data_IF_683406890744
#
_entry.id   IF_683406890744
#
_cell.length_a   1.000
_cell.length_b   1.000
_cell.length_c   1.000
_cell.angle_alpha   90.00
_cell.angle_beta   90.00
_cell.angle_gamma   90.00
#
_symmetry.space_group_name_H-M   'P 1'
#
loop_
_entity.id
_entity.type
_entity.pdbx_description
1 polymer ?
#
# COMPACT_ATOMS: atom_id res chain seq x y z
N UNK A 1 -13.36 11.00 -10.71
CA UNK A 1 -14.51 11.32 -11.33
C UNK A 1 -14.46 10.58 -12.74
N UNK A 2 -15.10 9.83 -13.29
CA UNK A 2 -15.40 9.16 -14.31
C UNK A 2 -14.77 10.16 -15.34
N UNK A 3 -14.56 11.17 -15.79
CA UNK A 3 -14.13 12.28 -16.36
C UNK A 3 -12.82 12.33 -16.35
N UNK A 4 -11.76 11.61 -15.60
CA UNK A 4 -10.35 11.68 -15.28
C UNK A 4 -9.88 13.35 -14.18
N UNK A 5 -10.96 13.75 -13.92
CA UNK A 5 -10.55 14.81 -12.93
C UNK A 5 -10.03 14.29 -11.52
N UNK A 6 -8.66 14.52 -11.18
CA UNK A 6 -8.25 14.21 -9.84
C UNK A 6 -8.96 15.12 -8.69
N UNK A 7 -9.38 14.16 -8.03
CA UNK A 7 -9.96 14.64 -6.68
C UNK A 7 -9.01 14.59 -4.80
N UNK A 8 -8.61 15.79 -4.70
CA UNK A 8 -8.22 14.90 -3.33
C UNK A 8 -9.28 14.97 -2.04
N UNK A 9 -8.54 14.02 -1.39
CA UNK A 9 -9.10 13.82 0.14
C UNK A 9 -9.23 14.99 0.92
N UNK A 10 -10.21 15.91 1.08
CA UNK A 10 -10.25 17.03 1.55
C UNK A 10 -9.78 16.89 3.10
N UNK A 11 -9.85 15.86 3.90
CA UNK A 11 -9.40 15.63 5.19
C UNK A 11 -7.58 15.38 5.18
N UNK A 12 -7.23 14.97 4.25
CA UNK A 12 -5.83 14.01 4.01
C UNK A 12 -5.26 16.14 3.59
N UNK A 13 -5.44 16.48 2.61
CA UNK A 13 -5.25 18.08 2.17
C UNK A 13 -5.48 19.05 3.48
N UNK A 14 -6.00 18.99 4.19
CA UNK A 14 -6.58 20.41 5.19
C UNK A 14 -5.25 19.65 6.57
N UNK A 15 -5.19 18.28 6.51
CA UNK A 15 -4.06 18.40 7.71
C UNK A 15 -2.52 18.13 6.99
N UNK A 16 -2.22 17.59 6.10
CA UNK A 16 -1.18 18.05 5.34
C UNK A 16 -0.78 19.55 5.43
N UNK A 17 -1.91 20.76 5.18
CA UNK A 17 -1.64 22.24 5.17
C UNK A 17 -1.66 22.28 6.33
N UNK A 18 -1.79 22.34 7.35
CA UNK A 18 -1.60 22.38 8.79
C UNK A 18 -0.36 21.61 9.13
N UNK A 19 -0.04 20.88 9.08
CA UNK A 19 1.35 20.26 9.54
C UNK A 19 2.24 21.24 8.49
N UNK A 20 2.48 21.30 7.09
CA UNK A 20 3.30 22.17 6.40
C UNK A 20 3.63 23.50 6.74
N UNK A 21 2.27 24.28 7.63
CA UNK A 21 2.36 25.41 7.86
C UNK A 21 2.95 25.66 8.96
N UNK A 22 3.14 24.26 10.18
CA UNK A 22 3.53 24.21 11.30
C UNK A 22 5.22 24.18 11.14
N UNK A 23 5.60 23.59 10.02
CA UNK A 23 6.90 22.95 9.67
C UNK A 23 7.81 24.14 8.99
N UNK A 24 6.85 25.18 8.91
CA UNK A 24 7.86 26.44 8.65
C UNK A 24 7.97 25.96 6.79
N UNK A 25 6.68 25.85 6.16
CA UNK A 25 6.48 25.33 4.66
C UNK A 25 7.21 24.09 4.28
N UNK A 26 8.01 23.04 5.02
CA UNK A 26 8.72 22.34 5.33
C UNK A 26 7.40 20.74 4.93
N UNK A 27 7.96 19.53 3.71
CA UNK A 27 6.94 18.80 3.93
C UNK A 27 6.77 18.22 4.98
N UNK A 28 5.77 17.83 5.83
CA UNK A 28 5.60 16.85 7.16
C UNK A 28 6.50 15.51 6.82
N UNK A 29 7.05 14.68 7.45
CA UNK A 29 7.19 13.69 7.85
C UNK A 29 6.08 12.42 8.32
N UNK A 30 5.05 12.78 8.35
CA UNK A 30 3.87 12.26 8.30
C UNK A 30 2.99 13.16 7.66
N UNK A 31 2.94 12.08 6.54
CA UNK A 31 1.38 12.65 5.85
C UNK A 31 0.15 11.98 6.47
N UNK A 32 0.10 10.79 7.56
CA UNK A 32 -0.94 10.11 8.04
C UNK A 32 -1.25 10.44 9.36
N UNK A 33 -2.61 11.27 9.66
CA UNK A 33 -2.84 11.89 10.69
C UNK A 33 -3.53 10.73 11.24
N UNK A 34 -3.12 10.66 13.20
CA UNK A 34 -4.29 9.84 13.82
C UNK A 34 -5.65 9.78 13.48
N UNK A 35 -6.02 10.45 13.06
CA UNK A 35 -7.23 10.85 12.05
C UNK A 35 -7.65 9.56 11.19
N UNK A 36 -6.56 9.36 10.74
CA UNK A 36 -6.29 8.52 9.58
C UNK A 36 -6.35 7.18 9.89
N UNK A 37 -5.52 6.69 11.22
CA UNK A 37 -5.75 6.37 11.83
C UNK A 37 -7.10 5.47 12.40
N UNK A 38 -8.03 6.42 12.98
CA UNK A 38 -9.66 6.19 13.20
C UNK A 38 -9.92 5.60 11.70
N UNK A 39 -9.82 5.91 10.07
CA UNK A 39 -10.29 5.59 9.52
C UNK A 39 -9.53 3.32 9.07
N UNK A 40 -8.77 3.18 9.90
CA UNK A 40 -8.37 1.76 10.11
C UNK A 40 -9.35 1.32 11.19
N UNK A 41 -9.80 1.70 12.16
CA UNK A 41 -11.15 1.66 13.18
C UNK A 41 -12.54 1.37 12.14
N UNK A 42 -12.61 1.97 11.01
CA UNK A 42 -14.00 2.40 9.87
C UNK A 42 -13.85 1.23 9.49
N UNK A 43 -12.83 0.70 8.71
CA UNK A 43 -11.96 -0.67 7.84
C UNK A 43 -12.58 -1.47 8.84
N UNK A 44 -11.76 -1.81 9.99
CA UNK A 44 -11.92 -2.90 10.72
C UNK A 44 -13.60 -2.74 11.08
N UNK A 45 -14.34 -2.14 11.41
CA UNK A 45 -15.40 -1.85 11.97
C UNK A 45 -16.73 -2.59 10.42
N UNK A 46 -16.24 -2.09 9.71
CA UNK A 46 -16.74 -2.45 7.98
C UNK A 46 -16.44 -3.70 8.06
N UNK A 47 -15.23 -4.48 8.19
CA UNK A 47 -14.67 -5.94 7.73
C UNK A 47 -15.42 -7.05 9.34
N UNK A 48 -15.29 -6.59 10.30
CA UNK A 48 -15.76 -7.44 11.25
C UNK A 48 -17.37 -7.56 11.37
N UNK A 49 -18.06 -6.75 10.67
CA UNK A 49 -19.41 -6.61 10.44
C UNK A 49 -19.86 -7.84 9.02
N UNK A 50 -18.60 -7.56 8.39
CA UNK A 50 -18.53 -8.99 7.17
C UNK A 50 -18.19 -10.23 7.22
N UNK A 51 -19.31 -10.75 6.40
CA UNK A 51 -18.83 -12.54 6.51
C UNK A 51 -17.68 -12.92 5.54
N UNK A 52 -17.77 -11.77 4.05
CA UNK A 52 -16.64 -11.74 2.79
C UNK A 52 -15.59 -10.40 2.74
N UNK A 53 -15.29 -10.23 4.31
CA UNK A 53 -14.36 -8.94 4.33
C UNK A 53 -12.98 -9.62 3.73
N UNK A 54 -12.26 -10.74 4.59
CA UNK A 54 -11.00 -11.33 3.32
C UNK A 54 -11.13 -11.24 2.17
N UNK A 55 -12.31 -11.93 1.41
CA UNK A 55 -12.47 -11.60 -0.10
C UNK A 55 -12.34 -10.10 -0.70
N UNK A 56 -13.03 -9.01 0.15
CA UNK A 56 -12.87 -7.56 -0.26
C UNK A 56 -11.72 -7.04 -0.27
N UNK A 57 -10.78 -7.49 1.21
CA UNK A 57 -9.44 -7.03 1.38
C UNK A 57 -8.27 -7.63 0.20
N UNK A 58 -9.00 -9.17 0.09
CA UNK A 58 -7.74 -9.92 -1.06
C UNK A 58 -7.74 -8.79 -2.65
N UNK A 59 -9.01 -8.61 -2.93
CA UNK A 59 -9.27 -7.79 -4.30
C UNK A 59 -8.60 -6.49 -4.16
N UNK A 60 -8.72 -6.01 -2.93
CA UNK A 60 -8.18 -4.34 -2.59
C UNK A 60 -6.13 -4.59 -2.47
N UNK A 61 -5.96 -5.55 -1.77
CA UNK A 61 -4.52 -5.60 -1.73
C UNK A 61 -4.00 -6.37 -2.61
N UNK A 62 -4.41 -7.08 -3.21
CA UNK A 62 -3.90 -7.97 -4.06
C UNK A 62 -4.37 -7.48 -5.57
N UNK A 63 -5.23 -7.13 -6.36
CA UNK A 63 -5.33 -7.09 -7.16
C UNK A 63 -5.73 -5.28 -7.65
N UNK A 64 -5.88 -5.00 -6.59
CA UNK A 64 -6.26 -3.30 -6.75
C UNK A 64 -7.13 -3.24 -7.36
N UNK A 65 -8.13 -3.76 -6.99
CA UNK A 65 -9.78 -3.47 -7.41
C UNK A 65 -10.81 -3.84 -6.65
N UNK A 66 -11.68 -3.12 -6.53
CA UNK A 66 -13.09 -3.60 -6.15
C UNK A 66 -14.13 -3.44 -7.07
N UNK A 67 -15.08 -4.38 -7.32
CA UNK A 67 -16.02 -3.93 -7.92
C UNK A 67 -17.38 -3.83 -7.15
N UNK A 68 -17.61 -2.65 -7.70
CA UNK A 68 -18.62 -1.70 -7.01
C UNK A 68 -20.50 -1.76 -8.55
N UNK A 69 -21.37 -1.30 -7.98
CA UNK A 69 -22.15 -1.32 -9.01
C UNK A 69 -23.20 0.50 -8.75
N UNK A 70 -22.57 0.66 -10.56
CA UNK A 70 -22.81 1.85 -10.38
C UNK A 70 -23.75 2.36 -9.87
N UNK A 71 -24.98 1.77 -10.55
CA UNK A 71 -26.85 2.17 -10.17
C UNK A 71 -26.60 2.53 -8.79
N UNK A 72 -26.21 1.99 -7.30
CA UNK A 72 -26.54 1.99 -6.50
C UNK A 72 -25.31 3.08 -5.84
N UNK A 73 -24.70 3.70 -6.16
CA UNK A 73 -23.27 4.93 -5.88
C UNK A 73 -24.14 6.35 -6.57
N UNK A 74 -25.14 5.90 -7.61
CA UNK A 74 -26.18 6.75 -7.89
C UNK A 74 -27.66 7.04 -7.63
N UNK A 75 -27.89 6.12 -6.84
CA UNK A 75 -29.97 6.55 -6.63
C UNK A 75 -29.93 5.63 -5.25
N UNK A 76 -29.36 4.57 -4.93
CA UNK A 76 -29.84 3.78 -3.59
C UNK A 76 -28.73 4.44 -2.35
N UNK A 77 -27.52 4.45 -2.42
CA UNK A 77 -26.89 4.83 -1.42
C UNK A 77 -27.07 6.00 -0.50
N UNK A 78 -27.69 5.53 0.81
CA UNK A 78 -27.66 6.80 1.93
C UNK A 78 -26.97 6.69 3.33
N UNK A 79 -27.17 7.31 4.47
CA UNK A 79 -26.12 7.02 5.59
C UNK A 79 -26.79 5.81 6.72
N UNK A 80 -28.07 5.58 6.29
CA UNK A 80 -28.69 4.16 6.70
C UNK A 80 -27.83 3.15 6.35
N UNK A 81 -27.31 3.10 4.82
CA UNK A 81 -26.48 2.15 4.17
C UNK A 81 -25.26 2.04 4.36
N UNK A 82 -24.85 2.86 5.51
CA UNK A 82 -23.14 3.07 4.97
C UNK A 82 -22.29 1.89 5.41
N UNK A 83 -23.15 0.95 6.36
CA UNK A 83 -22.60 -0.46 6.97
C UNK A 83 -23.16 -1.44 6.24
N UNK A 84 -24.24 -1.50 5.32
CA UNK A 84 -24.90 -3.07 4.53
C UNK A 84 -23.80 -3.51 3.73
N UNK A 85 -23.37 -4.80 3.72
CA UNK A 85 -22.50 -5.36 2.78
C UNK A 85 -22.50 -4.63 1.81
N UNK A 86 -23.64 -5.09 0.81
CA UNK A 86 -23.99 -4.53 -0.83
C UNK A 86 -23.44 -3.02 -0.95
N UNK A 87 -23.24 -2.50 -0.08
CA UNK A 87 -22.66 -0.94 -0.35
C UNK A 87 -21.42 -0.85 0.38
N UNK A 88 -20.88 -1.49 0.89
CA UNK A 88 -19.60 -1.62 0.98
C UNK A 88 -18.34 -1.07 0.34
N UNK A 89 -18.37 -1.31 -0.81
CA UNK A 89 -17.31 -0.52 -1.83
C UNK A 89 -17.32 0.90 -1.83
N UNK A 90 -19.27 1.27 -2.33
CA UNK A 90 -19.27 2.78 -2.11
C UNK A 90 -19.04 3.35 -0.70
N UNK A 91 -19.18 2.67 0.38
CA UNK A 91 -18.99 3.28 1.49
C UNK A 91 -17.56 3.68 1.76
N UNK A 92 -16.69 2.75 1.31
CA UNK A 92 -15.01 2.89 1.40
C UNK A 92 -14.80 3.97 -0.20
N UNK A 93 -15.53 4.09 -0.98
CA UNK A 93 -15.21 5.33 -1.75
C UNK A 93 -15.58 7.16 -1.55
N UNK A 94 -17.12 6.90 -0.62
CA UNK A 94 -16.95 7.95 0.36
C UNK A 94 -16.38 8.66 1.32
N UNK A 95 -15.62 7.43 2.56
CA UNK A 95 -14.95 7.57 2.88
C UNK A 95 -13.18 8.04 2.34
N UNK A 96 -13.22 8.26 1.59
CA UNK A 96 -12.26 8.18 0.72
C UNK A 96 -10.60 7.66 0.75
N UNK A 97 -11.43 5.78 1.01
CA UNK A 97 -10.01 4.99 1.00
C UNK A 97 -10.00 4.57 0.04
N UNK A 98 -11.28 4.40 -0.92
CA UNK A 98 -10.91 4.15 -2.67
C UNK A 98 -11.22 5.38 -3.21
N UNK A 99 -10.83 5.08 -4.64
CA UNK A 99 -11.52 6.15 -5.91
C UNK A 99 -11.41 5.15 -6.71
N UNK A 100 -12.45 5.96 -7.83
CA UNK A 100 -12.91 5.25 -9.10
C UNK A 100 -11.97 4.84 -9.98
N UNK A 101 -11.60 3.62 -10.30
CA UNK A 101 -10.48 3.45 -10.98
C UNK A 101 -11.45 3.44 -12.83
N UNK A 102 -12.43 3.07 -12.90
CA UNK A 102 -13.05 2.81 -14.10
C UNK A 102 -14.97 2.67 -13.38
N UNK A 103 -15.56 3.01 -14.53
CA UNK A 103 -16.92 2.63 -14.45
C UNK A 103 -17.59 1.48 -13.63
N UNK A 104 -16.90 0.41 -13.53
CA UNK A 104 -17.57 -0.73 -12.15
C UNK A 104 -16.53 -1.31 -11.55
N UNK A 105 -15.11 -0.25 -11.07
CA UNK A 105 -14.29 -0.77 -10.02
C UNK A 105 -13.87 0.66 -9.59
N UNK A 106 -13.55 0.50 -8.19
CA UNK A 106 -12.67 1.23 -7.50
C UNK A 106 -11.30 0.42 -6.94
N UNK A 107 -10.18 1.62 -6.98
CA UNK A 107 -9.26 1.11 -6.54
C UNK A 107 -8.17 1.99 -5.39
N UNK A 108 -7.45 1.58 -5.17
CA UNK A 108 -6.74 2.28 -3.61
C UNK A 108 -5.78 3.27 -4.36
N UNK A 109 -6.12 4.81 -3.48
CA UNK A 109 -6.03 5.87 -4.35
C UNK A 109 -4.63 6.46 -4.54
N UNK A 110 -4.23 6.39 -3.31
CA UNK A 110 -2.36 6.25 -3.27
C UNK A 110 -1.78 5.24 -2.36
N UNK A 111 -0.35 5.53 -2.47
CA UNK A 111 0.67 5.20 -1.13
C UNK A 111 0.25 4.54 -0.13
N UNK A 112 -0.07 6.12 0.52
CA UNK A 112 -0.67 5.98 2.35
C UNK A 112 -1.55 4.88 2.42
N UNK A 113 -2.70 5.16 1.37
CA UNK A 113 -4.24 4.34 1.26
C UNK A 113 -3.86 2.44 1.36
N UNK A 114 -2.19 2.22 0.54
CA UNK A 114 -1.93 0.81 0.76
C UNK A 114 -1.55 0.65 1.77
N UNK A 115 -0.42 1.40 2.69
CA UNK A 115 0.36 0.83 3.47
C UNK A 115 -0.50 0.99 4.90
N UNK A 116 -1.62 1.49 4.67
CA UNK A 116 -2.79 1.54 5.48
C UNK A 116 -3.41 0.28 5.25
N UNK A 117 -4.01 -0.45 4.03
CA UNK A 117 -4.53 -1.51 3.72
C UNK A 117 -3.91 -2.83 3.82
N UNK A 118 -2.65 -3.02 3.48
CA UNK A 118 -1.28 -3.60 3.74
C UNK A 118 -1.12 -3.67 5.67
N UNK A 119 -0.93 -2.85 6.18
CA UNK A 119 -0.63 -2.83 7.54
C UNK A 119 -2.01 -3.96 8.23
N UNK A 120 -3.29 -3.78 7.74
CA UNK A 120 -4.47 -4.44 8.12
C UNK A 120 -4.57 -5.90 7.63
N UNK A 121 -4.04 -6.39 6.43
CA UNK A 121 -3.73 -7.19 6.09
C UNK A 121 -2.93 -8.07 6.49
N UNK A 122 -1.55 -7.64 7.37
CA UNK A 122 -0.88 -7.63 7.67
C UNK A 122 -1.45 -8.42 9.04
N UNK A 123 -2.03 -7.30 9.89
CA UNK A 123 -2.85 -7.77 11.12
C UNK A 123 -3.99 -9.03 10.87
N UNK A 124 -4.64 -9.20 9.84
CA UNK A 124 -5.79 -9.95 10.09
C UNK A 124 -4.78 -11.38 9.53
N UNK A 125 -3.77 -11.69 8.61
CA UNK A 125 -2.99 -12.78 8.62
C UNK A 125 -2.35 -13.27 9.66
N UNK A 126 -2.03 -12.43 10.60
CA UNK A 126 -1.25 -12.83 12.04
C UNK A 126 0.70 -12.75 11.71
N UNK A 127 0.39 -11.30 11.05
CA UNK A 127 2.11 -11.44 10.37
C UNK A 127 2.59 -10.64 11.34
N UNK A 128 3.90 -10.76 11.69
CA UNK A 128 4.66 -10.47 13.01
C UNK A 128 5.29 -9.06 12.56
N UNK A 129 4.79 -7.65 12.57
CA UNK A 129 5.66 -6.50 12.30
C UNK A 129 6.79 -6.74 13.34
N UNK A 130 7.27 -7.08 14.05
CA UNK A 130 8.64 -7.13 14.92
C UNK A 130 9.71 -6.61 15.09
N UNK A 131 9.98 -5.54 15.33
CA UNK A 131 11.22 -5.11 15.13
C UNK A 131 12.49 -5.73 15.88
N UNK A 132 12.66 -6.79 16.51
CA UNK A 132 13.73 -7.60 16.77
C UNK A 132 13.92 -8.52 15.43
N UNK A 133 12.96 -9.09 14.64
CA UNK A 133 13.24 -9.88 13.62
C UNK A 133 13.99 -9.30 12.36
N UNK A 134 13.53 -7.99 12.29
CA UNK A 134 13.91 -7.00 11.09
C UNK A 134 15.24 -5.88 11.49
N UNK A 135 15.17 -5.53 12.71
CA UNK A 135 16.00 -4.48 12.63
C UNK A 135 17.57 -4.57 12.50
N UNK A 136 17.85 -5.84 12.96
CA UNK A 136 18.82 -6.43 12.16
C UNK A 136 19.87 -6.33 10.80
N UNK A 137 18.45 -6.54 10.14
CA UNK A 137 18.94 -6.46 8.63
C UNK A 137 18.97 -5.15 8.10
N UNK A 138 18.24 -3.94 9.00
CA UNK A 138 18.09 -2.75 8.40
C UNK A 138 19.10 -2.03 9.32
N UNK A 139 19.75 -2.41 10.00
CA UNK A 139 21.19 -1.88 10.57
C UNK A 139 22.16 -2.63 9.45
N UNK A 140 21.84 -3.82 8.99
CA UNK A 140 23.22 -4.51 8.37
C UNK A 140 23.24 -3.35 6.93
N UNK A 141 21.96 -3.21 6.63
CA UNK A 141 21.73 -2.19 5.41
C UNK A 141 22.34 -0.68 5.42
N UNK A 142 21.99 -0.27 6.56
CA UNK A 142 22.45 1.27 6.98
C UNK A 142 24.40 1.25 6.90
N UNK A 143 24.80 -0.12 7.40
CA UNK A 143 26.17 0.25 7.58
C UNK A 143 27.06 -0.28 5.86
N UNK A 144 26.35 -1.29 5.08
CA UNK A 144 27.16 -1.39 3.67
C UNK A 144 26.00 -1.16 3.13
N UNK A 145 24.33 -0.54 2.83
CA UNK A 145 24.22 -0.24 1.60
C UNK A 145 23.86 -1.74 0.72
N UNK A 146 23.93 -2.69 1.32
CA UNK A 146 23.72 -3.94 0.51
C UNK A 146 22.19 -3.98 0.34
N UNK A 147 21.51 -4.35 -0.92
CA UNK A 147 19.68 -4.66 -0.91
C UNK A 147 19.77 -6.00 -0.98
N UNK A 148 20.62 -6.61 -1.02
CA UNK A 148 20.74 -8.60 -0.96
C UNK A 148 19.90 -8.61 0.59
N UNK A 149 20.76 -8.98 1.62
CA UNK A 149 20.22 -8.95 2.44
C UNK A 149 18.68 -8.83 3.25
N UNK A 150 18.44 -7.30 2.87
CA UNK A 150 17.36 -6.85 3.07
C UNK A 150 16.11 -7.06 2.29
N UNK A 151 16.16 -7.80 0.69
CA UNK A 151 15.26 -8.37 -0.19
C UNK A 151 15.16 -10.14 0.24
N UNK A 152 15.93 -10.65 0.63
CA UNK A 152 16.54 -12.37 1.23
C UNK A 152 15.79 -12.35 2.38
N UNK A 153 15.57 -11.16 3.17
CA UNK A 153 14.96 -11.08 4.48
C UNK A 153 13.42 -10.72 4.64
N UNK A 154 13.16 -10.00 3.38
CA UNK A 154 11.54 -10.45 3.10
C UNK A 154 10.78 -11.05 2.49
N UNK A 155 11.88 -11.84 1.55
CA UNK A 155 11.00 -13.16 0.85
C UNK A 155 11.18 -14.18 2.25
N UNK A 156 12.19 -14.27 2.85
CA UNK A 156 11.90 -15.40 3.64
C UNK A 156 11.36 -15.14 5.12
N UNK A 157 11.77 -14.03 5.29
CA UNK A 157 11.16 -13.69 6.91
C UNK A 157 9.74 -12.99 6.81
N UNK A 158 9.38 -12.20 6.05
CA UNK A 158 8.55 -11.12 5.88
C UNK A 158 7.38 -12.53 4.67
N UNK A 159 7.41 -12.69 3.54
CA UNK A 159 6.45 -13.57 3.21
C UNK A 159 6.24 -14.49 3.87
N UNK A 160 7.52 -15.30 4.14
CA UNK A 160 7.52 -16.67 4.83
C UNK A 160 6.34 -17.03 5.96
N UNK A 161 5.66 -16.01 6.34
CA UNK A 161 4.63 -16.31 7.17
C UNK A 161 3.39 -15.57 6.63
N UNK A 162 3.36 -15.84 5.47
CA UNK A 162 1.52 -15.51 5.27
C UNK A 162 1.09 -16.86 4.85
N UNK A 163 -0.11 -17.45 4.98
CA UNK A 163 -0.61 -18.60 4.61
C UNK A 163 -0.40 -19.22 3.15
N UNK A 164 -0.36 -20.21 2.85
CA UNK A 164 -0.53 -20.91 1.46
C UNK A 164 -1.53 -20.42 0.80
N UNK A 165 -2.30 -20.14 0.86
CA UNK A 165 -3.66 -19.72 0.14
C UNK A 165 -3.27 -18.10 -0.08
N UNK A 166 -2.45 -17.49 0.72
CA UNK A 166 -2.46 -16.12 -0.20
C UNK A 166 -1.34 -16.25 -1.41
N UNK A 167 -0.38 -17.15 -1.50
CA UNK A 167 0.59 -17.36 -2.45
C UNK A 167 -0.08 -18.19 -3.38
N UNK A 168 -1.42 -18.32 -3.53
CA UNK A 168 -2.29 -18.92 -4.36
C UNK A 168 -2.95 -17.35 -5.80
N UNK A 169 -2.87 -16.69 -4.62
CA UNK A 169 -3.46 -15.07 -5.61
C UNK A 169 -2.60 -14.38 -5.56
N UNK A 170 -1.32 -14.01 -4.64
CA UNK A 170 0.09 -13.15 -5.29
C UNK A 170 0.16 -12.73 -6.64
N UNK A 171 0.61 -11.33 -6.87
CA UNK A 171 1.23 -10.92 -7.75
C UNK A 171 1.70 -10.18 -7.26
N UNK A 172 2.47 -9.39 -8.89
CA UNK A 172 4.07 -8.45 -8.95
C UNK A 172 3.60 -7.29 -7.91
N UNK A 173 2.09 -6.74 -8.19
CA UNK A 173 1.26 -5.35 -7.50
C UNK A 173 1.58 -5.94 -5.69
N UNK A 174 1.11 -6.85 -5.27
CA UNK A 174 1.16 -7.62 -3.93
C UNK A 174 2.48 -7.73 -3.74
N UNK A 175 3.29 -8.28 -4.06
CA UNK A 175 4.97 -7.55 -3.99
C UNK A 175 5.47 -6.29 -3.30
N UNK A 176 5.17 -5.68 -4.68
CA UNK A 176 5.83 -4.28 -4.64
C UNK A 176 5.02 -3.46 -3.70
N UNK A 177 3.89 -3.62 -2.96
CA UNK A 177 2.99 -2.83 -2.10
C UNK A 177 3.54 -3.26 -0.94
N UNK A 178 3.53 -4.65 -0.39
CA UNK A 178 4.65 -5.26 0.84
C UNK A 178 5.72 -4.97 0.81
N UNK A 179 6.59 -5.05 -0.03
CA UNK A 179 7.77 -4.69 -0.03
C UNK A 179 7.88 -2.97 0.12
N UNK A 180 7.03 -2.39 -0.21
CA UNK A 180 7.11 -0.79 0.21
C UNK A 180 6.32 -0.62 1.55
N UNK A 181 5.48 -0.99 1.88
CA UNK A 181 5.41 -1.24 3.41
C UNK A 181 6.17 -1.44 4.46
N UNK A 182 6.73 -2.92 4.22
CA UNK A 182 8.24 -3.12 4.92
C UNK A 182 8.74 -2.38 5.60
N UNK A 183 9.60 -1.63 3.87
CA UNK A 183 11.23 -1.36 3.59
C UNK A 183 10.72 0.21 4.47
N UNK A 184 9.15 0.68 4.06
CA UNK A 184 9.19 2.17 4.88
C UNK A 184 9.31 2.46 6.08
N UNK A 185 8.81 1.48 6.73
CA UNK A 185 8.76 1.51 8.13
C UNK A 185 10.09 1.82 9.18
N UNK A 186 11.40 1.50 8.31
CA UNK A 186 12.41 1.42 8.97
C UNK A 186 13.64 2.42 7.95
N UNK A 187 12.50 2.54 6.79
CA UNK A 187 13.72 3.27 5.86
C UNK A 187 13.10 5.03 5.33
N UNK A 188 12.02 5.19 5.98
CA UNK A 188 11.79 6.35 5.53
C UNK A 188 12.10 7.52 6.33
N UNK A 189 12.86 7.35 7.16
CA UNK A 189 14.23 8.73 7.44
C UNK A 189 15.24 9.24 6.83
N UNK A 190 15.49 7.90 5.56
CA UNK A 190 16.50 7.85 4.99
C UNK A 190 16.53 7.73 3.52
N UNK A 191 14.98 7.37 2.79
CA UNK A 191 14.29 7.66 1.92
C UNK A 191 13.57 8.24 1.51
N UNK A 192 13.01 9.08 0.59
CA UNK A 192 11.61 8.99 -0.20
C UNK A 192 11.50 7.85 -0.83
N UNK A 193 10.05 7.14 -1.44
CA UNK A 193 9.59 6.15 -1.90
C UNK A 193 8.86 6.55 -3.05
N UNK A 194 9.10 6.07 -4.01
CA UNK A 194 8.02 6.15 -5.65
C UNK A 194 7.94 4.76 -5.73
N UNK A 195 6.59 4.17 -6.27
CA UNK A 195 6.04 3.27 -6.86
C UNK A 195 5.68 3.32 -8.74
N UNK A 196 5.64 2.99 -9.12
CA UNK A 196 5.26 2.97 -10.72
C UNK A 196 5.40 4.33 -11.13
N UNK A 197 6.53 4.46 -11.34
CA UNK A 197 6.92 5.90 -11.48
C UNK A 197 7.34 6.15 -13.52
N UNK A 198 6.29 6.63 -14.23
CA UNK A 198 6.64 6.68 -15.38
C UNK A 198 7.53 7.88 -15.59
N UNK A 199 8.72 7.45 -15.97
CA UNK A 199 10.43 8.41 -16.46
C UNK A 199 9.90 8.58 -18.01
N UNK A 200 11.32 9.03 -18.79
CA UNK A 200 11.53 9.48 -19.83
C UNK A 200 12.12 8.48 -20.32
N UNK A 201 12.45 7.40 -19.97
CA UNK A 201 13.72 5.90 -20.35
C UNK A 201 12.29 4.59 -19.75
N UNK A 202 11.19 5.00 -19.48
CA UNK A 202 10.17 3.50 -19.17
C UNK A 202 9.60 3.90 -17.98
N UNK A 203 9.33 2.48 -17.19
CA UNK A 203 8.29 2.66 -16.02
C UNK A 203 9.08 2.30 -15.18
N UNK A 204 9.21 2.34 -13.66
CA UNK A 204 10.18 1.82 -12.71
C UNK A 204 8.91 1.18 -11.71
N UNK A 205 9.08 0.02 -11.54
CA UNK A 205 8.42 -0.74 -10.34
C UNK A 205 8.78 -0.07 -8.56
N UNK A 206 9.78 0.49 -8.47
CA UNK A 206 10.35 0.60 -7.17
C UNK A 206 11.23 1.50 -7.18
N UNK A 207 11.38 2.52 -6.35
CA UNK A 207 12.16 3.64 -6.37
C UNK A 207 12.33 4.15 -4.65
N UNK A 208 13.63 4.00 -4.74
CA UNK A 208 14.17 4.51 -3.42
C UNK A 208 15.07 5.81 -3.83
N UNK A 209 14.84 7.19 -3.07
CA UNK A 209 15.51 8.65 -3.16
C UNK A 209 16.47 8.86 -1.71
N UNK A 210 17.74 8.92 -2.13
CA UNK A 210 18.42 9.39 -0.47
C UNK A 210 17.55 10.69 0.20
N UNK A 211 17.33 11.21 1.10
CA UNK A 211 16.64 11.99 1.57
C UNK A 211 18.25 12.92 1.56
N UNK A 212 18.06 14.77 1.17
CA UNK A 212 19.02 15.63 1.32
C UNK A 212 19.19 15.61 2.61
N UNK A 213 20.51 15.86 3.06
CA UNK A 213 21.30 16.30 4.40
C UNK A 213 20.85 14.75 5.41
N UNK A 214 21.21 13.40 4.40
CA UNK A 214 21.58 12.64 5.11
C UNK A 214 22.83 11.81 4.33
N UNK A 215 23.24 10.68 5.23
CA UNK A 215 24.56 10.19 4.29
C UNK A 215 23.69 9.11 3.04
N UNK A 216 22.60 9.05 2.94
CA UNK A 216 21.69 8.50 1.80
C UNK A 216 21.62 9.39 0.82
N UNK A 217 22.04 10.56 0.60
CA UNK A 217 21.30 11.60 -0.11
C UNK A 217 21.91 11.41 -1.61
N UNK A 218 22.79 10.30 -1.75
CA UNK A 218 23.32 9.92 -3.45
C UNK A 218 22.78 8.54 -3.28
N UNK A 219 22.41 7.95 -2.46
CA UNK A 219 22.06 6.51 -2.79
C UNK A 219 20.62 5.85 -3.09
N UNK A 220 20.62 6.71 -4.36
CA UNK A 220 19.17 5.98 -5.37
C UNK A 220 19.39 4.95 -5.96
N UNK A 221 17.95 4.31 -5.36
CA UNK A 221 18.11 2.72 -6.20
C UNK A 221 16.56 2.74 -6.90
N UNK A 222 16.78 1.55 -8.03
CA UNK A 222 15.27 1.30 -8.41
C UNK A 222 15.67 -0.18 -8.60
N UNK A 223 14.22 -0.76 -8.08
CA UNK A 223 14.18 -2.12 -7.77
C UNK A 223 12.99 -2.43 -8.77
N UNK A 224 13.54 -3.86 -9.73
CA UNK A 224 12.35 -4.32 -10.58
C UNK A 224 11.65 -5.79 -10.19
N UNK A 225 10.76 -5.84 -9.99
CA UNK A 225 9.72 -7.05 -9.64
C UNK A 225 9.47 -7.93 -10.50
N UNK A 226 10.17 -9.16 -10.75
CA UNK A 226 9.27 -10.13 -11.50
C UNK A 226 9.10 -11.26 -10.92
N UNK A 227 7.49 -11.17 -11.46
CA UNK A 227 6.63 -12.63 -10.27
C UNK A 227 6.79 -13.81 -11.61
N UNK A 228 6.67 -14.71 -11.47
CA UNK A 228 7.01 -15.87 -12.44
C UNK A 228 5.99 -16.92 -11.55
N UNK A 229 5.09 -17.73 -12.34
CA UNK A 229 4.79 -18.83 -12.14
C UNK A 229 5.62 -20.43 -11.80
N UNK A 230 5.55 -20.80 -11.01
CA UNK A 230 6.60 -22.28 -11.40
C UNK A 230 7.06 -22.58 -12.56
N UNK A 231 5.84 -23.21 -13.39
CA UNK A 231 6.26 -23.38 -14.35
C UNK A 231 6.49 -22.53 -15.66
N UNK A 232 6.64 -21.37 -15.46
CA UNK A 232 7.61 -20.63 -15.97
C UNK A 232 8.49 -20.26 -15.99
N UNK A 233 9.18 -19.76 -14.46
CA UNK A 233 10.37 -19.99 -13.50
C UNK A 233 11.21 -21.02 -14.75
N UNK A 234 10.93 -22.29 -14.39
CA UNK A 234 11.32 -23.49 -14.87
C UNK A 234 11.76 -23.16 -16.53
N UNK A 235 10.92 -22.82 -16.88
CA UNK A 235 11.43 -22.36 -18.57
C UNK A 235 12.26 -21.36 -18.79
N UNK A 236 12.36 -20.28 -18.39
CA UNK A 236 13.09 -19.12 -17.74
C UNK A 236 14.93 -20.04 -17.27
N UNK A 237 14.61 -20.48 -16.50
CA UNK A 237 16.00 -20.93 -15.70
C UNK A 237 16.58 -22.17 -16.69
N UNK A 238 15.98 -22.76 -17.78
CA UNK A 238 16.38 -23.63 -19.09
C UNK A 238 17.10 -22.89 -20.38
N UNK A 239 16.98 -21.39 -20.57
CA UNK A 239 17.41 -20.75 -21.56
C UNK A 239 18.52 -19.97 -20.99
#
# INVERSE_FOLDING_TARGET
RPNGDRLFNATILTYFFKKFAANAGSIPDELVDENLRTDIHWIRRLTLSLDNAKTMLDALVIDDELPYNVADLASKFNKKKFFDKEFYPISLFYLGMTTLKDKFVTTLPNMTMRSVYMDYYNQLNKIEGNAQRYVPVYRHYDSNRSLEPLVQNYFEQYLGQFPAQVFDKINENFIRCSFYELVSRYLSSCYTFAIEQNNSVGRSDFEMTGIPGTDYYTDDRVVEFKYYRMKEAEKMLAL
#
